data_IF_875329337905
#
_entry.id   IF_875329337905
#
_cell.length_a   1.000
_cell.length_b   1.000
_cell.length_c   1.000
_cell.angle_alpha   90.00
_cell.angle_beta   90.00
_cell.angle_gamma   90.00
#
_symmetry.space_group_name_H-M   'P 1'
#
loop_
_entity.id
_entity.type
_entity.pdbx_description
1 polymer ?
#
# COMPACT_ATOMS: atom_id res chain seq x y z
N UNK A 1 -26.26 8.84 -3.16
CA UNK A 1 -25.47 9.46 -2.48
C UNK A 1 -25.79 11.15 -3.27
N UNK A 2 -25.84 11.85 -2.72
CA UNK A 2 -26.13 13.45 -3.41
C UNK A 2 -25.01 13.87 -4.05
N UNK A 3 -24.72 14.71 -5.15
CA UNK A 3 -23.89 15.33 -5.87
C UNK A 3 -22.92 16.42 -4.94
N UNK A 4 -23.46 17.29 -4.20
CA UNK A 4 -22.93 18.22 -3.05
C UNK A 4 -22.28 16.95 -2.05
N UNK A 5 -22.50 16.04 -2.34
CA UNK A 5 -21.79 15.20 -0.95
C UNK A 5 -20.22 14.89 -1.16
N UNK A 6 -20.38 14.20 -2.64
CA UNK A 6 -19.36 13.48 -3.73
C UNK A 6 -18.61 14.78 -3.97
N UNK A 7 -18.73 16.16 -3.94
CA UNK A 7 -17.81 17.38 -4.35
C UNK A 7 -17.61 17.51 -2.99
N UNK A 8 -18.35 17.60 -1.84
CA UNK A 8 -17.05 17.87 -0.67
C UNK A 8 -16.20 17.10 -0.37
N UNK A 9 -16.58 15.56 0.06
CA UNK A 9 -15.91 14.67 -0.06
C UNK A 9 -14.67 14.91 -0.59
N UNK A 10 -14.57 14.69 -2.15
CA UNK A 10 -13.53 15.22 -3.62
C UNK A 10 -12.72 16.21 -3.04
N UNK A 11 -13.36 17.55 -2.27
CA UNK A 11 -12.64 19.04 -1.97
C UNK A 11 -11.67 18.62 -1.17
N UNK A 12 -12.04 17.72 0.32
CA UNK A 12 -11.07 17.66 1.31
C UNK A 12 -10.57 16.38 1.35
N UNK A 13 -10.31 15.50 0.28
CA UNK A 13 -9.43 14.60 -0.02
C UNK A 13 -8.73 15.56 -0.93
N UNK A 14 -8.53 16.18 -1.64
CA UNK A 14 -7.49 17.06 -2.74
C UNK A 14 -7.26 18.09 -1.85
N UNK A 15 -7.32 18.07 -0.22
CA UNK A 15 -6.21 18.83 0.74
C UNK A 15 -5.51 18.42 1.32
N UNK A 16 -5.91 16.88 1.93
CA UNK A 16 -5.18 16.32 2.87
C UNK A 16 -4.56 14.88 2.61
N UNK A 17 -3.25 15.22 2.48
CA UNK A 17 -2.20 13.43 2.51
C UNK A 17 -3.08 12.95 3.21
N UNK A 18 -3.41 12.72 4.61
CA UNK A 18 -3.67 11.63 5.54
C UNK A 18 -5.22 10.91 5.42
N UNK A 19 -5.97 12.50 5.20
CA UNK A 19 -6.94 11.93 4.35
C UNK A 19 -7.59 10.83 3.07
N UNK A 20 -6.35 11.17 2.14
CA UNK A 20 -6.58 10.28 1.50
C UNK A 20 -5.68 9.00 1.44
N UNK A 21 -5.10 9.10 2.31
CA UNK A 21 -4.08 7.94 2.81
C UNK A 21 -5.40 7.22 3.79
N UNK A 22 -6.24 7.30 4.70
CA UNK A 22 -7.28 6.63 5.45
C UNK A 22 -8.16 6.07 4.29
N UNK A 23 -8.44 7.10 2.95
CA UNK A 23 -9.75 6.75 2.31
C UNK A 23 -8.79 5.96 1.10
N UNK A 24 -7.79 5.46 0.90
CA UNK A 24 -6.91 4.73 -0.31
C UNK A 24 -6.95 3.30 0.80
N UNK A 25 -7.02 3.01 2.16
CA UNK A 25 -6.54 1.72 3.10
C UNK A 25 -7.80 1.31 2.87
N UNK A 26 -8.95 2.06 2.94
CA UNK A 26 -10.39 1.55 3.36
C UNK A 26 -10.62 1.24 1.91
N UNK A 27 -10.74 2.32 0.71
CA UNK A 27 -11.65 1.50 -0.56
C UNK A 27 -10.47 1.12 -1.26
N UNK A 28 -9.03 1.21 -1.36
CA UNK A 28 -8.66 0.53 -2.36
C UNK A 28 -9.23 -1.25 -2.49
N UNK A 29 -8.59 -1.87 -3.68
CA UNK A 29 -8.80 -3.14 -4.24
C UNK A 29 -7.59 -4.07 -2.83
N UNK A 30 -8.29 -5.23 -2.61
CA UNK A 30 -7.65 -5.90 -1.69
C UNK A 30 -6.38 -6.54 -2.97
N UNK A 31 -4.89 -6.70 -2.45
CA UNK A 31 -4.01 -7.30 -3.28
C UNK A 31 -4.40 -9.05 -3.22
N UNK A 32 -4.49 -9.28 -1.46
CA UNK A 32 -4.78 -10.77 -1.25
C UNK A 32 -6.74 -11.44 -1.70
N UNK A 33 -6.52 -12.19 -2.61
CA UNK A 33 -7.52 -13.28 -3.05
C UNK A 33 -8.14 -14.04 -1.99
N UNK A 34 -8.29 -13.62 -0.75
CA UNK A 34 -8.58 -14.54 0.34
C UNK A 34 -9.60 -14.56 1.38
N UNK A 35 -10.24 -15.79 2.13
CA UNK A 35 -11.36 -16.29 2.42
C UNK A 35 -12.85 -15.69 1.89
N UNK A 36 -13.83 -16.53 1.85
CA UNK A 36 -15.53 -16.19 2.03
C UNK A 36 -16.08 -14.95 3.20
N UNK A 37 -14.99 -14.56 3.66
CA UNK A 37 -15.08 -13.53 5.07
C UNK A 37 -14.84 -12.07 4.35
N UNK A 38 -13.93 -12.17 3.80
CA UNK A 38 -13.61 -10.77 3.45
C UNK A 38 -14.21 -10.25 2.41
N UNK A 39 -15.39 -8.91 2.57
CA UNK A 39 -16.12 -8.34 1.25
C UNK A 39 -15.30 -7.99 0.36
N UNK A 40 -14.30 -7.81 0.46
CA UNK A 40 -13.20 -7.56 -0.72
C UNK A 40 -13.12 -6.02 -1.35
N UNK A 41 -14.44 -4.91 -0.73
CA UNK A 41 -14.74 -3.52 -0.86
C UNK A 41 -15.17 -2.81 0.38
N UNK A 42 -14.81 -1.95 1.21
CA UNK A 42 -15.50 -1.56 2.11
C UNK A 42 -16.46 -0.65 1.76
N UNK A 43 -17.38 -0.39 1.93
CA UNK A 43 -18.24 1.29 1.64
C UNK A 43 -17.34 2.06 2.22
N UNK A 44 -16.85 3.14 1.64
CA UNK A 44 -16.12 4.71 1.77
C UNK A 44 -16.79 5.05 2.92
N UNK A 45 -16.20 6.00 3.97
CA UNK A 45 -16.40 6.18 5.14
C UNK A 45 -16.80 7.36 4.47
N UNK A 46 -17.58 7.88 5.14
CA UNK A 46 -17.62 9.84 5.66
C UNK A 46 -16.93 10.73 6.14
N UNK A 47 -15.95 10.61 4.99
CA UNK A 47 -14.76 11.49 5.69
C UNK A 47 -14.88 13.37 6.10
N UNK A 48 -15.59 13.53 4.93
CA UNK A 48 -16.54 14.79 6.46
C UNK A 48 -16.66 15.05 7.49
N UNK A 49 -16.79 13.77 8.20
CA UNK A 49 -17.00 13.87 9.67
C UNK A 49 -15.53 13.21 10.28
N UNK A 50 -14.38 13.22 9.22
CA UNK A 50 -13.00 12.86 9.94
C UNK A 50 -12.78 14.68 10.48
N UNK A 51 -12.07 14.77 11.80
CA UNK A 51 -10.98 15.73 11.86
C UNK A 51 -9.60 15.75 11.96
N UNK A 52 -8.92 15.99 10.38
CA UNK A 52 -7.56 16.09 10.00
C UNK A 52 -6.62 16.21 10.78
N UNK A 53 -6.91 17.26 12.11
CA UNK A 53 -5.90 17.21 13.29
C UNK A 53 -5.75 16.51 14.24
N UNK A 54 -7.06 15.93 14.72
CA UNK A 54 -7.34 14.19 15.11
C UNK A 54 -6.84 13.40 14.72
N UNK A 55 -6.91 12.97 13.30
CA UNK A 55 -6.53 11.96 12.36
C UNK A 55 -4.99 12.14 12.59
N UNK A 56 -4.18 13.10 12.35
CA UNK A 56 -2.87 13.67 12.26
C UNK A 56 -2.24 13.30 13.31
N UNK A 57 -2.87 13.81 14.85
CA UNK A 57 -2.58 13.37 16.31
C UNK A 57 -2.11 12.17 16.44
N UNK A 58 -3.58 11.58 16.37
CA UNK A 58 -3.55 9.76 16.40
C UNK A 58 -2.41 8.96 15.53
N UNK A 59 -1.76 9.44 14.54
CA UNK A 59 -1.03 9.23 13.82
C UNK A 59 0.57 9.40 14.49
N UNK A 60 0.57 10.28 14.80
CA UNK A 60 1.78 10.61 16.16
C UNK A 60 3.05 9.15 16.25
N UNK A 61 1.92 8.18 16.84
CA UNK A 61 2.84 7.32 17.67
C UNK A 61 3.79 6.42 16.27
N UNK A 62 2.69 6.38 15.24
CA UNK A 62 2.51 5.29 13.83
C UNK A 62 3.94 6.18 13.27
N UNK A 63 5.22 5.24 13.30
CA UNK A 63 6.40 6.00 12.41
C UNK A 63 6.35 6.55 10.96
N UNK A 64 6.39 7.24 10.72
CA UNK A 64 6.38 8.09 9.46
C UNK A 64 7.26 7.69 8.24
N UNK A 65 8.51 7.05 9.10
CA UNK A 65 9.54 6.28 8.38
C UNK A 65 9.43 4.67 7.58
N UNK A 66 8.16 4.62 8.09
CA UNK A 66 7.67 2.96 7.89
C UNK A 66 6.44 2.46 7.23
N UNK A 67 6.11 3.00 5.43
CA UNK A 67 4.58 2.70 5.57
C UNK A 67 3.81 1.55 6.20
N UNK A 68 3.98 0.13 6.69
CA UNK A 68 3.37 -0.66 7.49
C UNK A 68 2.96 -0.22 8.51
N UNK A 69 3.94 0.85 9.52
CA UNK A 69 3.11 0.86 10.45
C UNK A 69 2.28 2.52 10.85
N UNK A 70 2.39 2.88 9.67
CA UNK A 70 1.40 4.19 8.99
C UNK A 70 0.05 3.49 8.97
N UNK A 71 0.21 2.68 7.92
CA UNK A 71 -0.78 1.72 7.88
C UNK A 71 -1.19 0.81 8.75
N UNK A 72 -1.07 0.31 9.65
CA UNK A 72 -1.71 0.18 11.00
C UNK A 72 -2.65 1.08 11.69
N UNK A 73 -1.61 2.27 11.59
CA UNK A 73 -1.99 3.33 12.43
C UNK A 73 -3.77 4.00 11.89
N UNK A 74 -3.84 4.16 10.64
CA UNK A 74 -5.18 4.46 9.68
C UNK A 74 -6.05 3.33 9.66
N UNK A 75 -5.59 1.84 9.91
CA UNK A 75 -6.54 0.63 10.10
C UNK A 75 -7.55 0.87 11.14
N UNK A 76 -6.58 0.89 12.54
CA UNK A 76 -6.81 1.77 14.02
C UNK A 76 -7.66 2.37 13.77
N UNK A 77 -6.76 3.40 13.49
CA UNK A 77 -7.82 4.73 13.19
C UNK A 77 -9.57 4.59 12.72
N UNK A 78 -9.38 3.82 11.75
CA UNK A 78 -10.40 3.65 11.20
C UNK A 78 -11.73 2.70 11.91
N UNK A 79 -10.76 1.37 12.71
CA UNK A 79 -11.81 0.20 13.22
C UNK A 79 -12.42 1.31 14.74
N UNK A 80 -11.38 1.80 15.75
CA UNK A 80 -11.65 2.50 16.90
C UNK A 80 -12.90 3.53 16.85
N UNK A 81 -12.21 4.75 15.61
CA UNK A 81 -13.12 6.04 15.58
C UNK A 81 -14.05 5.91 14.43
N UNK A 82 -14.06 5.80 13.16
CA UNK A 82 -14.98 5.76 12.41
C UNK A 82 -15.77 4.43 12.92
N UNK A 83 -15.58 3.34 12.93
CA UNK A 83 -16.43 2.09 13.02
C UNK A 83 -16.47 1.98 14.37
N UNK A 84 -16.13 2.94 15.22
CA UNK A 84 -16.44 2.76 16.95
C UNK A 84 -16.17 1.12 17.27
N UNK A 85 -15.81 0.29 16.92
CA UNK A 85 -15.53 -1.02 17.31
C UNK A 85 -14.58 -1.26 18.83
N UNK A 86 -14.86 -2.19 19.55
CA UNK A 86 -14.05 -2.52 20.27
C UNK A 86 -12.80 -3.09 20.35
N UNK A 87 -11.82 -2.58 20.30
CA UNK A 87 -10.71 -3.21 20.36
C UNK A 87 -10.25 -3.75 21.31
N UNK A 88 -9.66 -5.50 20.92
CA UNK A 88 -9.92 -6.25 22.29
C UNK A 88 -8.03 -6.72 22.42
N UNK A 89 -7.42 -6.60 20.85
CA UNK A 89 -6.06 -6.78 21.22
C UNK A 89 -5.76 -5.32 19.74
N UNK A 90 -3.98 -4.97 19.94
CA UNK A 90 -3.47 -4.77 18.78
C UNK A 90 -2.56 -5.17 18.94
N UNK A 91 -1.66 -5.56 18.15
CA UNK A 91 0.32 -5.46 17.81
C UNK A 91 0.31 -6.70 19.25
N UNK A 92 -0.49 -7.62 19.69
CA UNK A 92 -0.24 -8.74 21.06
C UNK A 92 0.76 -9.37 20.56
N UNK A 93 1.91 -9.24 21.16
CA UNK A 93 3.10 -10.62 20.52
C UNK A 93 2.25 -11.86 21.57
N UNK A 94 2.58 -13.24 20.40
CA UNK A 94 2.15 -14.46 21.35
C UNK A 94 3.64 -14.96 21.29
N UNK A 95 3.21 -15.98 22.82
CA UNK A 95 4.49 -16.64 23.23
C UNK A 95 4.36 -18.11 23.49
N UNK A 96 5.35 -18.84 23.06
CA UNK A 96 5.38 -20.58 23.69
C UNK A 96 6.46 -20.39 24.73
N UNK A 97 6.19 -20.80 25.90
CA UNK A 97 7.62 -20.56 27.39
C UNK A 97 8.22 -19.10 26.91
N UNK A 98 9.57 -18.90 26.47
CA UNK A 98 10.28 -17.39 26.34
C UNK A 98 10.50 -17.38 25.21
N UNK A 99 10.03 -17.99 23.86
CA UNK A 99 9.84 -17.68 22.60
C UNK A 99 8.85 -17.35 21.89
N UNK A 100 8.36 -15.66 21.61
CA UNK A 100 7.82 -15.44 20.30
C UNK A 100 7.52 -16.24 18.96
N UNK A 101 6.43 -16.54 19.13
CA UNK A 101 6.13 -17.26 18.11
C UNK A 101 5.35 -16.48 17.14
N UNK A 102 4.84 -15.38 17.43
CA UNK A 102 4.06 -14.59 16.46
C UNK A 102 3.42 -13.35 17.45
N UNK A 103 2.51 -12.91 16.30
CA UNK A 103 1.77 -11.40 16.84
C UNK A 103 0.87 -11.02 15.91
N UNK A 104 -0.09 -10.95 16.43
CA UNK A 104 -1.44 -10.93 15.96
C UNK A 104 -2.05 -8.90 16.18
N UNK A 105 -2.11 -8.65 14.51
CA UNK A 105 -2.33 -7.72 14.51
C UNK A 105 -3.29 -6.67 14.86
N UNK A 106 -4.48 -7.51 14.58
CA UNK A 106 -5.89 -6.56 15.45
C UNK A 106 -6.74 -7.40 15.79
N UNK A 107 -7.56 -7.85 17.06
CA UNK A 107 -8.33 -8.70 17.71
C UNK A 107 -9.35 -7.38 18.01
N UNK A 108 -10.58 -7.43 17.84
CA UNK A 108 -11.74 -6.52 17.87
C UNK A 108 -13.18 -7.01 17.86
N UNK A 109 -14.36 -6.92 18.52
CA UNK A 109 -15.29 -7.47 18.39
C UNK A 109 -16.35 -6.28 17.06
N UNK A 110 -16.50 -7.20 16.36
CA UNK A 110 -17.45 -6.30 14.85
C UNK A 110 -18.49 -6.21 15.54
N UNK A 111 -19.53 -5.14 14.73
CA UNK A 111 -21.01 -4.86 14.65
C UNK A 111 -21.70 -5.85 15.01
N UNK A 112 -21.81 -6.87 14.88
CA UNK A 112 -22.52 -8.39 15.48
C UNK A 112 -22.09 -8.35 16.62
N UNK A 113 -20.77 -8.00 17.48
CA UNK A 113 -20.41 -8.58 18.65
C UNK A 113 -19.40 -9.67 18.62
N UNK A 114 -19.29 -9.91 17.04
CA UNK A 114 -18.26 -11.12 16.88
C UNK A 114 -16.80 -10.64 17.05
N UNK A 115 -15.66 -12.06 18.14
CA UNK A 115 -14.55 -11.72 18.39
C UNK A 115 -13.86 -12.04 16.53
N UNK A 116 -13.48 -10.98 15.74
CA UNK A 116 -12.86 -11.04 14.60
C UNK A 116 -11.14 -10.54 14.84
N UNK A 117 -10.42 -11.22 14.39
CA UNK A 117 -8.89 -11.33 14.02
C UNK A 117 -8.50 -10.78 13.00
N UNK A 118 -7.94 -10.25 12.95
CA UNK A 118 -7.38 -9.48 11.45
C UNK A 118 -5.36 -9.55 11.73
N UNK A 119 -5.35 -9.80 10.47
CA UNK A 119 -3.78 -9.48 10.18
C UNK A 119 -4.39 -8.64 8.70
N UNK A 120 -2.84 -7.62 8.78
CA UNK A 120 -2.74 -6.19 8.26
C UNK A 120 -1.37 -6.21 7.69
N UNK A 121 -1.49 -5.89 6.10
CA UNK A 121 -0.23 -5.53 5.63
C UNK A 121 -0.58 -4.73 4.27
N UNK A 122 0.45 -3.65 3.77
CA UNK A 122 0.69 -2.88 2.67
C UNK A 122 2.30 -3.59 2.20
N UNK A 123 1.54 -3.99 0.99
CA UNK A 123 2.34 -4.76 -0.10
C UNK A 123 2.93 -3.95 -1.46
N UNK A 124 4.65 -4.20 -1.90
CA UNK A 124 4.83 -3.56 -3.33
C UNK A 124 5.01 -4.50 -4.01
N UNK A 125 4.98 -4.62 -5.29
CA UNK A 125 5.72 -5.82 -5.66
C UNK A 125 5.69 -5.88 -7.24
N UNK A 126 7.53 -6.15 -7.89
CA UNK A 126 7.35 -5.60 -9.12
C UNK A 126 6.97 -7.47 -9.78
N UNK A 127 6.92 -7.51 -10.82
CA UNK A 127 6.70 -8.31 -11.94
C UNK A 127 7.86 -8.56 -12.89
N UNK A 128 8.06 -9.50 -12.10
CA UNK A 128 9.79 -10.02 -13.05
C UNK A 128 9.54 -11.28 -13.52
N UNK A 129 9.46 -11.81 -14.70
CA UNK A 129 8.86 -13.19 -15.33
C UNK A 129 9.89 -14.05 -15.58
N UNK A 130 11.58 -13.50 -15.24
CA UNK A 130 12.57 -14.44 -15.46
C UNK A 130 12.68 -15.89 -14.49
N UNK A 131 13.17 -16.95 -14.57
CA UNK A 131 13.87 -17.62 -13.68
C UNK A 131 14.40 -16.64 -12.53
N UNK A 132 13.89 -17.21 -11.87
CA UNK A 132 14.31 -16.41 -10.43
C UNK A 132 14.61 -17.68 -8.97
N UNK A 133 15.68 -17.27 -8.12
CA UNK A 133 15.73 -17.74 -6.58
C UNK A 133 14.31 -17.75 -5.93
N UNK A 134 13.55 -16.64 -6.23
CA UNK A 134 12.83 -16.76 -5.17
C UNK A 134 11.66 -17.52 -5.21
N UNK A 135 11.48 -17.87 -5.93
CA UNK A 135 9.90 -18.95 -6.32
C UNK A 135 8.97 -18.40 -6.18
N UNK A 136 9.15 -17.14 -7.05
CA UNK A 136 8.13 -15.96 -7.22
C UNK A 136 8.34 -14.94 -8.23
N UNK A 137 7.11 -14.67 -9.32
CA UNK A 137 7.59 -13.80 -10.50
C UNK A 137 7.19 -12.38 -9.50
N UNK A 138 7.10 -11.81 -8.29
CA UNK A 138 6.25 -11.41 -8.04
C UNK A 138 7.34 -10.39 -6.95
N UNK A 139 8.18 -10.03 -7.44
CA UNK A 139 9.57 -9.45 -6.07
C UNK A 139 9.66 -8.53 -5.63
N UNK A 140 9.69 -7.72 -4.21
CA UNK A 140 9.76 -6.72 -3.73
C UNK A 140 10.22 -5.82 -4.04
N UNK A 141 10.32 -4.79 -3.82
CA UNK A 141 11.17 -3.50 -4.51
C UNK A 141 12.99 -3.87 -4.35
N UNK A 142 12.85 -4.29 -3.02
CA UNK A 142 14.52 -4.40 -2.55
C UNK A 142 14.55 -5.82 -2.42
N UNK A 143 14.22 -6.32 -3.17
CA UNK A 143 14.62 -8.22 -3.35
C UNK A 143 14.39 -9.10 -1.94
N UNK A 144 14.40 -8.34 -1.12
CA UNK A 144 13.96 -9.10 0.31
C UNK A 144 12.44 -10.10 0.60
N UNK A 145 11.44 -9.57 -0.16
CA UNK A 145 10.34 -10.53 0.06
C UNK A 145 9.54 -11.18 -1.09
N UNK A 146 8.82 -11.68 -1.29
CA UNK A 146 8.10 -11.93 -3.01
C UNK A 146 6.33 -12.30 -2.12
N UNK A 147 5.81 -12.64 -3.43
CA UNK A 147 4.34 -12.28 -3.03
C UNK A 147 3.74 -13.74 -2.75
N UNK A 148 4.45 -14.63 -3.19
CA UNK A 148 4.09 -16.02 -2.31
C UNK A 148 4.04 -16.47 -1.12
N UNK A 149 5.86 -15.83 -0.89
CA UNK A 149 6.31 -16.73 0.80
C UNK A 149 5.27 -15.27 1.40
N UNK A 150 5.36 -14.06 1.46
CA UNK A 150 3.97 -13.48 2.00
C UNK A 150 2.63 -14.12 2.15
N UNK A 151 2.15 -14.52 1.11
CA UNK A 151 0.89 -15.42 1.11
C UNK A 151 1.18 -16.34 1.98
N UNK A 152 1.78 -17.57 1.81
CA UNK A 152 2.17 -18.68 2.34
C UNK A 152 2.61 -17.79 3.98
N UNK A 153 2.98 -17.54 4.35
CA UNK A 153 3.06 -16.86 5.39
C UNK A 153 2.06 -16.30 6.12
N UNK A 154 1.11 -15.51 5.83
CA UNK A 154 0.10 -14.99 6.33
C UNK A 154 -1.51 -15.94 6.66
N UNK A 155 -1.23 -16.67 5.59
CA UNK A 155 -2.20 -17.81 5.54
C UNK A 155 -2.35 -18.86 6.45
N UNK A 156 -1.22 -19.66 6.38
CA UNK A 156 -0.81 -20.87 6.91
C UNK A 156 -0.01 -20.43 8.50
N UNK A 157 0.33 -19.53 8.60
CA UNK A 157 1.13 -19.52 9.79
C UNK A 157 0.45 -18.48 10.20
N UNK A 158 0.06 -16.84 10.24
CA UNK A 158 -0.44 -15.69 11.04
C UNK A 158 -1.66 -16.04 11.49
N UNK A 159 -2.83 -16.51 10.34
CA UNK A 159 -4.57 -16.41 10.48
C UNK A 159 -4.73 -17.60 11.82
N UNK A 160 -3.93 -18.55 11.33
CA UNK A 160 -3.89 -19.87 12.92
C UNK A 160 -3.22 -19.77 13.94
N UNK A 161 -2.68 -18.62 13.99
CA UNK A 161 -1.82 -18.64 15.26
C UNK A 161 -3.37 -17.75 16.12
N UNK A 162 -4.59 -17.32 15.86
CA UNK A 162 -5.45 -17.22 16.94
C UNK A 162 -6.47 -17.72 16.68
N UNK A 163 -6.03 -19.71 16.09
CA UNK A 163 -7.10 -20.55 16.39
C UNK A 163 -6.68 -21.19 17.97
N UNK A 164 -5.30 -20.74 18.07
CA UNK A 164 -5.03 -21.61 19.49
C UNK A 164 -5.16 -20.87 20.48
N UNK A 165 -4.56 -19.34 20.33
CA UNK A 165 -4.61 -18.39 21.06
C UNK A 165 -6.00 -17.89 21.79
N UNK A 166 -6.80 -17.88 20.40
CA UNK A 166 -7.87 -17.07 20.70
C UNK A 166 -9.01 -17.81 20.22
N UNK A 167 -9.24 -19.07 20.91
CA UNK A 167 -10.43 -20.02 20.13
C UNK A 167 -12.01 -19.44 19.68
N UNK A 168 -12.04 -18.40 20.74
CA UNK A 168 -13.63 -17.96 20.30
C UNK A 168 -13.53 -16.78 19.06
N UNK A 169 -12.36 -16.59 18.12
CA UNK A 169 -12.57 -16.20 17.37
C UNK A 169 -13.32 -16.51 16.07
N UNK A 170 -13.98 -15.98 15.44
CA UNK A 170 -14.96 -16.26 14.66
C UNK A 170 -15.03 -16.19 13.51
N UNK A 171 -14.20 -15.23 13.07
CA UNK A 171 -13.51 -14.47 11.63
C UNK A 171 -11.91 -14.15 11.68
N UNK A 172 -11.41 -14.44 10.76
CA UNK A 172 -9.87 -14.96 10.17
C UNK A 172 -9.83 -14.21 9.41
N UNK A 173 -8.94 -12.62 9.24
CA UNK A 173 -9.05 -11.15 7.71
C UNK A 173 -7.91 -11.87 7.63
N UNK A 174 -7.31 -11.70 6.19
CA UNK A 174 -5.98 -11.25 5.78
C UNK A 174 -6.48 -9.74 4.95
N UNK A 175 -6.22 -8.63 6.04
CA UNK A 175 -6.79 -7.10 5.41
C UNK A 175 -5.41 -6.93 5.01
N UNK A 176 -5.28 -7.07 3.12
CA UNK A 176 -3.86 -7.01 2.87
C UNK A 176 -4.00 -5.81 1.58
N UNK A 177 -3.39 -4.96 1.55
CA UNK A 177 -3.34 -3.96 0.23
C UNK A 177 -2.39 -3.47 -0.36
N UNK A 178 -2.28 -3.13 -1.40
CA UNK A 178 -0.52 -2.59 -2.40
C UNK A 178 -1.07 -2.44 -3.78
N UNK A 179 0.15 -2.40 -4.34
CA UNK A 179 0.12 -2.34 -5.57
C UNK A 179 1.02 -3.60 -6.19
N UNK A 180 0.60 -3.91 -7.58
CA UNK A 180 1.37 -4.73 -8.12
C UNK A 180 2.16 -3.78 -9.77
N UNK A 181 3.25 -3.84 -9.56
CA UNK A 181 3.94 -3.02 -10.59
C UNK A 181 4.49 -3.90 -11.55
N UNK A 182 4.17 -3.34 -13.32
CA UNK A 182 4.79 -4.31 -14.38
C UNK A 182 5.25 -3.15 -14.93
N UNK A 183 6.77 -3.91 -15.99
CA UNK A 183 7.71 -3.86 -16.65
C UNK A 183 7.08 -3.67 -18.31
N UNK A 184 7.14 -2.68 -19.03
CA UNK A 184 6.43 -2.60 -20.52
C UNK A 184 7.15 -3.51 -21.37
N UNK A 185 7.99 -3.64 -20.82
CA UNK A 185 9.19 -3.81 -21.61
C UNK A 185 9.32 -5.45 -21.77
N UNK A 186 8.47 -6.10 -20.52
CA UNK A 186 8.42 -7.71 -20.44
C UNK A 186 7.14 -7.96 -20.90
N UNK A 187 7.02 -9.79 -20.81
CA UNK A 187 5.76 -10.09 -21.13
C UNK A 187 4.84 -10.21 -19.86
N UNK A 188 3.65 -10.22 -20.09
CA UNK A 188 2.30 -9.82 -18.86
C UNK A 188 2.66 -11.26 -18.25
N UNK A 189 2.43 -11.49 -17.20
CA UNK A 189 2.45 -12.51 -16.27
C UNK A 189 0.67 -13.31 -16.29
N UNK A 190 0.83 -14.59 -17.06
CA UNK A 190 -0.51 -15.34 -17.03
C UNK A 190 0.00 -17.17 -17.55
N UNK A 191 -0.75 -17.54 -16.05
CA UNK A 191 -1.77 -16.93 -15.30
C UNK A 191 -1.09 -16.49 -14.32
N UNK A 192 -1.96 -15.14 -13.45
CA UNK A 192 -1.61 -15.18 -12.31
C UNK A 192 -1.38 -15.27 -11.17
N UNK A 193 -0.97 -15.51 -10.09
CA UNK A 193 -0.52 -16.37 -8.81
C UNK A 193 -2.30 -16.51 -8.27
N UNK A 194 -2.80 -18.02 -7.87
CA UNK A 194 -3.92 -18.46 -7.31
C UNK A 194 -4.35 -17.13 -6.44
N UNK A 195 -3.58 -17.17 -5.45
CA UNK A 195 -3.77 -15.92 -4.40
C UNK A 195 -4.03 -14.59 -4.37
N UNK A 196 -4.06 -13.73 -6.14
CA UNK A 196 -3.27 -12.43 -6.14
C UNK A 196 -4.79 -11.78 -6.77
N UNK A 197 -5.37 -11.00 -6.10
CA UNK A 197 -6.97 -10.38 -6.61
C UNK A 197 -6.35 -9.86 -8.26
N UNK A 198 -7.65 -10.28 -8.80
CA UNK A 198 -7.46 -10.17 -10.01
C UNK A 198 -7.99 -8.35 -10.63
N UNK A 199 -8.42 -8.07 -9.60
CA UNK A 199 -8.72 -6.44 -9.25
C UNK A 199 -7.78 -5.41 -8.49
N UNK A 200 -6.51 -6.14 -8.05
CA UNK A 200 -5.28 -5.73 -7.48
C UNK A 200 -4.71 -4.16 -8.37
N UNK A 201 -4.32 -3.06 -7.46
CA UNK A 201 -3.89 -2.06 -8.40
C UNK A 201 -2.97 -2.21 -9.02
N UNK A 202 -2.78 -1.41 -10.21
CA UNK A 202 -1.68 -1.79 -10.90
C UNK A 202 -0.59 -0.39 -11.15
N UNK A 203 0.79 -0.74 -11.16
CA UNK A 203 1.59 0.61 -11.58
C UNK A 203 2.83 0.14 -12.42
N UNK A 204 3.57 1.04 -13.05
CA UNK A 204 4.73 0.72 -13.75
C UNK A 204 6.18 0.19 -13.25
N UNK A 205 6.80 -0.58 -13.26
CA UNK A 205 8.43 -0.39 -12.97
C UNK A 205 9.19 -0.41 -14.26
N UNK A 206 10.23 0.68 -13.93
CA UNK A 206 11.32 0.06 -15.23
C UNK A 206 13.04 0.33 -14.63
N UNK A 207 13.65 0.12 -15.49
CA UNK A 207 15.17 0.38 -14.92
C UNK A 207 15.55 1.29 -15.38
N UNK A 208 16.32 2.26 -14.40
CA UNK A 208 16.88 3.75 -14.87
C UNK A 208 17.35 4.03 -16.40
N UNK A 209 18.03 2.63 -17.07
CA UNK A 209 18.27 2.96 -18.43
C UNK A 209 16.83 3.07 -19.61
N UNK A 210 16.14 2.35 -18.84
CA UNK A 210 14.61 2.64 -19.59
C UNK A 210 13.75 3.59 -19.25
N UNK A 211 14.12 4.78 -18.46
CA UNK A 211 13.16 5.79 -17.88
C UNK A 211 12.84 7.21 -19.66
N UNK A 212 13.67 6.55 -20.41
CA UNK A 212 13.02 7.55 -21.65
C UNK A 212 11.94 7.09 -22.25
N UNK A 213 11.21 5.87 -21.76
CA UNK A 213 10.30 5.13 -21.73
C UNK A 213 9.16 6.30 -21.88
N UNK A 214 9.12 6.86 -20.68
CA UNK A 214 7.80 7.89 -20.03
C UNK A 214 7.93 8.91 -21.16
N UNK A 215 8.35 9.35 -22.00
CA UNK A 215 8.91 10.49 -22.63
C UNK A 215 8.00 9.86 -23.65
N UNK A 216 7.78 8.95 -24.12
CA UNK A 216 6.87 8.34 -25.18
C UNK A 216 5.67 8.12 -24.89
N UNK A 217 5.14 7.81 -23.62
CA UNK A 217 4.22 7.26 -23.52
C UNK A 217 3.11 8.68 -22.58
N UNK A 218 3.63 9.71 -22.19
CA UNK A 218 2.84 10.72 -21.21
C UNK A 218 3.45 11.91 -21.82
N UNK A 219 2.45 12.82 -22.15
CA UNK A 219 2.60 14.20 -22.36
C UNK A 219 2.26 15.11 -21.12
N UNK A 220 2.72 16.44 -20.92
CA UNK A 220 2.27 17.11 -19.89
C UNK A 220 2.04 16.98 -18.29
N UNK A 221 3.51 16.05 -18.06
CA UNK A 221 3.25 15.59 -16.76
C UNK A 221 4.42 16.14 -16.20
N UNK A 222 4.33 16.07 -14.78
CA UNK A 222 5.11 16.34 -13.90
C UNK A 222 5.62 15.37 -12.71
N UNK A 223 6.42 14.90 -12.22
CA UNK A 223 6.95 14.02 -11.48
C UNK A 223 7.32 14.25 -10.36
N UNK A 224 6.46 13.33 -8.95
CA UNK A 224 6.90 13.46 -7.75
C UNK A 224 7.72 11.85 -7.57
N UNK A 225 8.79 12.34 -7.13
CA UNK A 225 9.54 11.22 -5.59
C UNK A 225 8.83 11.17 -4.85
N UNK A 226 8.51 9.65 -4.21
CA UNK A 226 7.37 10.02 -3.34
C UNK A 226 8.57 9.42 -1.61
N UNK A 227 8.40 9.77 -0.92
CA UNK A 227 8.85 9.84 0.13
C UNK A 227 8.02 9.02 1.14
N UNK A 228 8.51 8.40 2.66
CA UNK A 228 7.78 7.47 3.19
C UNK A 228 7.32 8.30 4.42
N UNK A 229 6.16 8.24 4.73
CA UNK A 229 4.87 7.70 4.48
C UNK A 229 3.99 7.32 3.29
N UNK A 230 4.19 8.48 2.34
CA UNK A 230 3.17 9.06 1.39
C UNK A 230 3.51 7.47 0.29
N UNK A 231 3.33 6.39 0.53
CA UNK A 231 3.12 5.94 -0.94
C UNK A 231 2.19 4.86 -1.08
N UNK A 232 0.75 5.39 -0.18
CA UNK A 232 -0.35 4.75 -0.07
C UNK A 232 -1.22 5.46 -1.40
N UNK A 233 -1.99 6.50 -0.87
CA UNK A 233 -2.70 7.33 -2.07
C UNK A 233 -2.59 7.74 -3.21
N UNK A 234 -2.85 8.08 -4.05
CA UNK A 234 -2.84 8.79 -5.62
C UNK A 234 -2.15 10.74 -5.33
N UNK A 235 -1.07 11.00 -5.38
CA UNK A 235 -0.43 12.16 -5.08
C UNK A 235 -1.18 13.02 -6.09
N UNK A 236 -2.30 14.11 -5.67
CA UNK A 236 -2.78 15.42 -5.93
C UNK A 236 -1.98 16.59 -5.88
N UNK A 237 -1.77 17.74 -6.75
CA UNK A 237 -1.28 19.27 -6.16
C UNK A 237 -1.84 19.49 -4.86
N UNK A 238 -0.86 19.25 -4.00
CA UNK A 238 -0.97 19.73 -2.65
C UNK A 238 -0.11 21.21 -2.54
N UNK A 239 -0.32 22.13 -1.88
CA UNK A 239 0.47 23.21 -1.61
C UNK A 239 1.58 22.95 -0.54
N UNK A 240 1.62 21.93 0.19
CA UNK A 240 2.84 20.99 0.71
C UNK A 240 3.99 20.18 0.35
N UNK A 241 3.31 19.81 -1.24
CA UNK A 241 4.62 19.55 -1.85
C UNK A 241 5.47 20.40 -2.49
N UNK A 242 6.81 20.34 -1.64
CA UNK A 242 7.69 21.19 -1.78
C UNK A 242 8.22 21.32 -3.13
N UNK A 243 8.32 20.54 -4.29
CA UNK A 243 8.90 20.00 -5.46
C UNK A 243 8.29 19.37 -6.37
N UNK A 244 7.74 19.64 -7.69
CA UNK A 244 7.48 18.59 -8.58
C UNK A 244 8.20 19.20 -9.78
N UNK A 245 8.87 17.83 -10.29
CA UNK A 245 10.14 17.64 -11.04
C UNK A 245 9.52 17.86 -12.64
N UNK A 246 10.17 18.53 -13.50
CA UNK A 246 10.27 17.98 -15.08
C UNK A 246 10.86 16.67 -14.97
N UNK A 247 10.47 16.14 -16.24
CA UNK A 247 11.08 15.04 -16.64
C UNK A 247 12.56 15.06 -16.59
N UNK A 248 13.61 15.69 -17.12
CA UNK A 248 14.85 16.53 -16.91
C UNK A 248 15.58 16.45 -15.56
N UNK A 249 15.00 17.18 -14.59
CA UNK A 249 14.94 17.10 -13.12
C UNK A 249 15.06 15.39 -12.64
N UNK A 250 13.82 15.25 -13.38
CA UNK A 250 13.89 13.81 -11.95
C UNK A 250 14.95 12.53 -12.74
N UNK A 251 15.29 12.87 -14.10
CA UNK A 251 15.99 11.99 -14.83
C UNK A 251 17.45 12.15 -14.34
N UNK A 252 17.99 13.52 -13.75
CA UNK A 252 19.14 13.86 -12.46
C UNK A 252 18.97 13.08 -11.70
N UNK A 253 18.11 13.55 -10.80
CA UNK A 253 17.89 13.21 -9.51
C UNK A 253 17.91 11.54 -9.34
N UNK A 254 17.20 10.82 -10.32
CA UNK A 254 17.46 9.30 -10.37
C UNK A 254 19.05 8.67 -10.54
N UNK A 255 19.73 9.50 -11.80
CA UNK A 255 21.64 9.54 -11.67
C UNK A 255 21.94 9.76 -10.49
N UNK A 256 22.00 11.09 -9.89
CA UNK A 256 22.99 11.14 -8.82
C UNK A 256 22.41 9.88 -7.67
N UNK A 257 20.65 9.65 -7.90
CA UNK A 257 20.52 8.63 -6.87
C UNK A 257 21.54 7.09 -7.11
N UNK A 258 21.02 6.92 -8.24
CA UNK A 258 21.70 5.50 -8.73
C UNK A 258 23.12 5.48 -8.71
N UNK A 259 23.68 6.71 -8.71
CA UNK A 259 25.54 6.90 -8.48
C UNK A 259 25.50 6.43 -7.10
N UNK A 260 25.05 6.27 -6.06
CA UNK A 260 25.22 6.43 -4.74
C UNK A 260 24.79 5.00 -4.01
N UNK A 261 23.87 4.97 -5.05
CA UNK A 261 23.00 3.13 -4.14
C UNK A 261 22.39 2.83 -4.84
N UNK A 262 22.14 1.35 -4.87
CA UNK A 262 20.75 0.71 -5.61
C UNK A 262 19.54 0.62 -5.19
N UNK A 263 19.02 1.81 -4.25
CA UNK A 263 18.03 1.40 -3.86
C UNK A 263 16.83 1.97 -4.71
N UNK A 264 15.67 1.04 -5.05
CA UNK A 264 14.53 1.53 -5.54
C UNK A 264 13.78 2.92 -4.98
N UNK A 265 13.33 3.58 -6.00
CA UNK A 265 12.56 4.85 -5.77
C UNK A 265 11.02 4.56 -6.39
N UNK A 266 10.16 4.93 -5.79
CA UNK A 266 8.57 4.66 -5.98
C UNK A 266 8.53 6.69 -6.59
N UNK A 267 7.68 7.03 -7.54
CA UNK A 267 7.62 8.02 -8.21
C UNK A 267 6.09 8.05 -8.47
N UNK A 268 5.54 9.27 -8.49
CA UNK A 268 4.03 9.46 -9.25
C UNK A 268 4.23 10.28 -10.25
N UNK A 269 3.69 10.17 -11.54
CA UNK A 269 3.40 10.50 -12.50
C UNK A 269 1.88 11.69 -12.75
N UNK A 270 2.27 12.80 -12.67
CA UNK A 270 1.17 13.44 -12.41
C UNK A 270 0.89 14.74 -13.60
N UNK A 271 -0.46 14.30 -14.02
CA UNK A 271 -0.70 15.19 -15.21
C UNK A 271 -1.27 16.87 -15.04
N UNK A 272 -0.91 17.20 -15.91
CA UNK A 272 -0.85 18.94 -15.40
C UNK A 272 -2.43 18.88 -16.16
N UNK A 273 -3.58 19.63 -15.55
CA UNK A 273 -4.44 20.35 -16.14
C UNK A 273 -4.82 21.37 -15.70
N UNK A 274 -4.88 22.12 -16.44
CA UNK A 274 -4.73 23.60 -16.00
C UNK A 274 -4.10 24.42 -14.57
N UNK A 275 -4.29 24.58 -13.29
CA UNK A 275 -4.04 24.55 -11.95
C UNK A 275 -3.88 23.38 -11.10
N UNK A 276 -4.39 22.11 -11.77
CA UNK A 276 -4.70 20.87 -11.16
C UNK A 276 -3.53 20.03 -11.66
N UNK A 277 -2.76 19.27 -10.68
CA UNK A 277 -1.80 17.97 -11.09
C UNK A 277 -2.60 16.62 -10.11
N UNK A 278 -3.19 15.60 -11.15
CA UNK A 278 -3.16 14.42 -10.43
C UNK A 278 -2.76 13.39 -10.94
N UNK A 279 -1.99 12.56 -9.87
CA UNK A 279 -1.27 11.29 -10.21
C UNK A 279 -1.76 10.67 -11.25
N UNK A 280 -1.58 9.96 -12.46
CA UNK A 280 -2.31 9.19 -13.58
C UNK A 280 -1.37 7.63 -13.66
N UNK A 281 -0.28 7.82 -12.43
CA UNK A 281 0.15 6.50 -12.77
C UNK A 281 1.18 6.49 -11.37
N UNK A 282 1.50 5.55 -11.30
CA UNK A 282 2.71 5.09 -10.51
C UNK A 282 3.60 4.38 -10.88
N UNK A 283 5.05 4.48 -10.18
CA UNK A 283 6.23 3.91 -10.95
C UNK A 283 7.03 3.63 -9.73
N UNK A 284 7.92 2.70 -9.99
CA UNK A 284 8.64 2.20 -9.44
C UNK A 284 10.32 2.41 -10.51
N UNK A 285 11.24 3.32 -9.94
CA UNK A 285 13.02 2.82 -11.08
C UNK A 285 13.82 1.96 -9.94
N UNK A 286 13.94 0.95 -10.58
CA UNK A 286 15.65 0.41 -9.77
C UNK A 286 16.84 0.37 -11.01
N UNK A 287 17.87 -0.02 -10.20
CA UNK A 287 19.09 0.32 -10.44
C UNK A 287 19.31 -1.27 -11.60
N UNK A 288 19.80 -1.22 -12.80
CA UNK A 288 20.18 -2.30 -13.44
C UNK A 288 20.49 -3.32 -12.79
N UNK A 289 21.06 -4.04 -11.95
CA UNK A 289 21.14 -4.69 -10.90
C UNK A 289 20.26 -5.39 -10.50
N UNK A 290 19.09 -4.57 -10.37
CA UNK A 290 18.01 -5.64 -9.81
C UNK A 290 17.50 -7.04 -10.34
N UNK A 291 17.10 -7.80 -9.85
CA UNK A 291 16.67 -8.04 -8.53
C UNK A 291 17.64 -8.67 -7.94
N UNK A 292 19.14 -8.83 -8.31
CA UNK A 292 20.35 -9.10 -7.52
C UNK A 292 20.53 -8.46 -6.24
N UNK A 293 20.48 -9.14 -5.34
CA UNK A 293 20.92 -8.97 -4.10
C UNK A 293 22.31 -8.78 -3.68
N UNK A 294 22.64 -7.11 -3.94
CA UNK A 294 23.90 -6.33 -3.41
C UNK A 294 24.69 -6.97 -1.89
#
# INVERSE_FOLDING_TARGET
>A
MNQKKYDSIQHDLDKSQSLRDLHWAITSASLISHSSQDPGRWEPPDLSLVNEQELMDFLVPYSRFRVGQYFEGLILYWLERIRRLKIVAQNQQLFVGNQTIGEIDFLFEDEAGELTHWETAVKYYLHYPAENTTGSHFIGPNAKDNFEKKCRRLLEYQLPLSETHFPEVVRRVAFVKGIIFYNPHLPASTPLPERMSPAHLKGVWLYFSELDWLKTQYSDTVYLIREKPDWLSPAVRDSCIEKLLTFSELKRALDVHFQEGDRPLMISILKVVETDCREIKRLFVVAENWPEQS
#
